data_IF_500347102882
#
_entry.id   IF_500347102882
#
_cell.length_a   1.000
_cell.length_b   1.000
_cell.length_c   1.000
_cell.angle_alpha   90.00
_cell.angle_beta   90.00
_cell.angle_gamma   90.00
#
_symmetry.space_group_name_H-M   'P 1'
#
loop_
_entity.id
_entity.type
_entity.pdbx_description
1 polymer ?
#
# COMPACT_ATOMS: atom_id res chain seq x y z
N UNK A 1 20.69 12.42 -21.23
CA UNK A 1 19.62 12.12 -21.78
C UNK A 1 18.53 13.38 -20.78
N UNK A 2 17.44 13.17 -21.67
CA UNK A 2 16.48 14.76 -20.79
C UNK A 2 15.40 14.14 -19.71
N UNK A 3 15.50 15.51 -19.01
CA UNK A 3 14.94 15.10 -17.76
C UNK A 3 13.45 14.55 -17.69
N UNK A 4 12.67 14.26 -18.70
CA UNK A 4 11.27 13.63 -18.97
C UNK A 4 11.52 12.13 -19.57
N UNK A 5 12.25 11.80 -19.58
CA UNK A 5 13.15 10.53 -20.37
C UNK A 5 13.56 9.78 -18.86
N UNK A 6 14.14 10.37 -17.96
CA UNK A 6 14.43 9.94 -16.57
C UNK A 6 13.02 9.42 -16.03
N UNK A 7 12.00 9.93 -15.96
CA UNK A 7 10.74 9.78 -15.40
C UNK A 7 10.17 8.66 -16.37
N UNK A 8 10.00 8.91 -17.43
CA UNK A 8 9.57 7.69 -18.07
C UNK A 8 9.91 6.28 -18.05
N UNK A 9 11.75 6.18 -17.82
CA UNK A 9 11.84 5.17 -17.18
C UNK A 9 11.75 4.25 -16.18
N UNK A 10 11.88 5.74 -14.84
CA UNK A 10 11.27 5.33 -13.55
C UNK A 10 9.70 4.87 -13.35
N UNK A 11 8.89 5.38 -14.24
CA UNK A 11 7.28 5.09 -14.00
C UNK A 11 6.37 4.39 -14.90
N UNK A 12 7.42 3.99 -16.34
CA UNK A 12 6.72 3.05 -17.37
C UNK A 12 6.60 2.07 -16.73
N UNK A 13 7.68 1.15 -16.55
CA UNK A 13 8.04 -0.39 -16.57
C UNK A 13 7.04 -0.81 -15.10
N UNK A 14 7.37 0.31 -13.63
CA UNK A 14 6.14 -0.43 -12.76
C UNK A 14 4.56 -0.64 -13.38
N UNK A 15 4.29 0.29 -14.00
CA UNK A 15 3.00 0.63 -14.41
C UNK A 15 3.08 -1.09 -15.66
N UNK A 16 3.79 -1.14 -16.35
CA UNK A 16 3.55 -2.40 -17.02
C UNK A 16 4.09 -3.82 -16.16
N UNK A 17 4.77 -3.86 -15.65
CA UNK A 17 4.78 -4.81 -14.74
C UNK A 17 3.60 -5.24 -13.36
N UNK A 18 2.68 -4.27 -13.46
CA UNK A 18 1.79 -4.64 -12.43
C UNK A 18 0.85 -4.41 -13.25
N UNK A 19 -0.09 -4.05 -13.89
CA UNK A 19 -0.75 -3.95 -15.06
C UNK A 19 -1.19 -4.43 -15.71
N UNK A 20 0.11 -5.45 -16.52
CA UNK A 20 -0.18 -6.24 -16.90
C UNK A 20 -0.39 -7.59 -16.73
N UNK A 21 0.49 -8.12 -15.69
CA UNK A 21 -0.23 -9.41 -15.12
C UNK A 21 -2.03 -9.16 -14.38
N UNK A 22 -2.60 -7.94 -14.29
CA UNK A 22 -3.73 -7.55 -13.71
C UNK A 22 -4.74 -7.91 -15.42
N UNK A 23 -4.39 -7.52 -16.23
CA UNK A 23 -5.20 -7.48 -17.04
C UNK A 23 -4.85 -9.00 -17.91
N UNK A 24 -4.14 -9.54 -17.67
CA UNK A 24 -3.56 -11.05 -18.28
C UNK A 24 -4.59 -11.87 -16.94
N UNK A 25 -4.01 -11.44 -15.83
CA UNK A 25 -5.49 -12.44 -15.17
C UNK A 25 -6.67 -12.22 -15.38
N UNK A 26 -6.95 -11.08 -15.97
CA UNK A 26 -8.42 -10.39 -16.39
C UNK A 26 -8.96 -11.29 -17.69
N UNK A 27 -8.35 -10.99 -18.47
CA UNK A 27 -8.22 -11.97 -19.59
C UNK A 27 -8.44 -13.43 -19.73
N UNK A 28 -7.54 -14.10 -18.97
CA UNK A 28 -7.62 -15.54 -18.95
C UNK A 28 -8.90 -15.90 -17.88
N UNK A 29 -9.27 -15.06 -16.60
CA UNK A 29 -10.56 -15.10 -16.27
C UNK A 29 -11.75 -14.92 -17.09
N UNK A 30 -11.97 -14.14 -18.02
CA UNK A 30 -12.70 -13.88 -19.29
C UNK A 30 -12.63 -15.21 -20.07
N UNK A 31 -11.44 -15.28 -20.68
CA UNK A 31 -11.61 -16.44 -21.75
C UNK A 31 -11.80 -17.91 -21.35
N UNK A 32 -11.43 -18.60 -20.07
CA UNK A 32 -11.07 -19.85 -19.77
C UNK A 32 -12.54 -19.94 -18.44
N UNK A 33 -13.18 -18.51 -18.25
CA UNK A 33 -14.09 -18.53 -17.22
C UNK A 33 -14.13 -19.14 -15.69
N UNK A 34 -12.93 -18.92 -15.37
CA UNK A 34 -12.42 -18.79 -14.02
C UNK A 34 -12.90 -18.42 -12.61
N UNK A 35 -13.41 -19.21 -12.30
CA UNK A 35 -14.45 -18.60 -11.03
C UNK A 35 -13.69 -17.39 -9.81
N UNK A 36 -13.37 -16.49 -10.31
CA UNK A 36 -12.83 -15.20 -9.66
C UNK A 36 -13.02 -15.37 -8.21
N UNK A 37 -14.07 -16.45 -7.60
CA UNK A 37 -14.02 -17.02 -6.21
C UNK A 37 -12.53 -17.84 -5.99
N UNK A 38 -12.77 -18.61 -6.61
CA UNK A 38 -11.55 -19.88 -6.74
C UNK A 38 -10.17 -18.85 -6.63
N UNK A 39 -9.88 -17.68 -7.17
CA UNK A 39 -8.69 -17.14 -6.99
C UNK A 39 -8.39 -16.48 -5.36
N UNK A 40 -9.48 -15.71 -5.18
CA UNK A 40 -9.76 -14.59 -4.28
C UNK A 40 -9.71 -15.52 -2.77
N UNK A 41 -10.12 -16.82 -2.67
CA UNK A 41 -10.10 -17.69 -1.87
C UNK A 41 -8.96 -18.37 -1.61
N UNK A 42 -8.02 -18.74 -2.51
CA UNK A 42 -6.77 -18.60 -2.39
C UNK A 42 -6.08 -18.25 -2.57
N UNK A 43 -5.98 -16.29 -2.54
CA UNK A 43 -5.07 -15.31 -1.95
C UNK A 43 -5.53 -15.55 -0.62
N UNK A 44 -6.65 -14.92 0.21
CA UNK A 44 -7.15 -15.09 0.99
C UNK A 44 -6.77 -16.33 2.22
N UNK A 45 -6.46 -17.88 1.48
CA UNK A 45 -6.12 -18.89 2.57
C UNK A 45 -4.27 -18.20 1.98
N UNK A 46 -3.77 -18.89 1.93
CA UNK A 46 -2.26 -18.60 1.95
C UNK A 46 -1.49 -17.28 1.81
N UNK A 47 -2.43 -16.28 1.69
CA UNK A 47 -1.79 -14.80 1.97
C UNK A 47 -2.16 -14.60 3.56
N UNK A 48 -3.59 -14.62 2.93
CA UNK A 48 -4.43 -13.70 4.43
C UNK A 48 -4.80 -15.21 5.35
N UNK A 49 -3.59 -15.75 5.42
CA UNK A 49 -4.43 -17.03 6.38
C UNK A 49 -4.60 -16.88 8.11
N UNK A 50 -3.46 -15.82 8.14
CA UNK A 50 -4.07 -15.27 10.15
C UNK A 50 -5.37 -14.27 9.90
N UNK A 51 -5.59 -14.16 9.08
CA UNK A 51 -7.37 -13.31 8.79
C UNK A 51 -7.88 -14.52 8.54
N UNK A 52 -8.71 -14.90 7.14
CA UNK A 52 -9.04 -15.93 6.77
C UNK A 52 -8.75 -17.59 7.33
N UNK A 53 -9.43 -18.03 7.68
CA UNK A 53 -9.36 -19.59 7.91
C UNK A 53 -10.54 -20.44 7.65
N UNK A 54 -9.96 -21.09 7.03
CA UNK A 54 -11.00 -22.34 5.96
C UNK A 54 -10.85 -23.95 7.25
N UNK A 55 -12.46 -23.98 7.92
CA UNK A 55 -12.01 -24.97 8.90
C UNK A 55 -12.94 -25.93 8.30
N UNK A 56 -12.00 -27.23 7.58
CA UNK A 56 -13.62 -28.68 7.30
C UNK A 56 -14.25 -29.05 8.30
N UNK A 57 -15.24 -29.40 8.58
CA UNK A 57 -16.17 -29.78 9.35
C UNK A 57 -15.97 -30.94 9.88
N UNK A 58 -15.79 -31.09 10.85
CA UNK A 58 -15.83 -32.56 11.48
C UNK A 58 -16.97 -33.24 12.11
N UNK A 59 -17.47 -33.49 10.40
CA UNK A 59 -19.19 -33.77 11.11
C UNK A 59 -19.28 -34.88 9.94
N UNK A 60 -20.54 -35.86 9.80
CA UNK A 60 -20.55 -37.20 9.32
C UNK A 60 -21.15 -36.82 7.60
N UNK A 61 -21.40 -35.21 7.49
CA UNK A 61 -22.17 -35.17 5.97
C UNK A 61 -20.77 -34.44 5.16
N UNK A 62 -20.33 -34.81 3.95
CA UNK A 62 -19.18 -33.87 3.47
C UNK A 62 -19.96 -32.75 2.25
N UNK A 63 -19.66 -31.68 2.79
CA UNK A 63 -19.14 -30.66 1.28
C UNK A 63 -19.54 -29.23 1.99
N UNK A 64 -19.72 -28.91 3.02
CA UNK A 64 -19.50 -27.29 3.36
C UNK A 64 -18.32 -27.20 4.22
N UNK A 65 -17.08 -26.24 3.78
CA UNK A 65 -16.16 -25.76 4.58
C UNK A 65 -16.74 -24.53 5.20
N UNK A 66 -16.12 -24.51 6.14
CA UNK A 66 -16.13 -23.15 7.12
C UNK A 66 -15.49 -22.19 6.91
N UNK A 67 -16.32 -21.05 6.80
CA UNK A 67 -15.25 -20.22 6.31
C UNK A 67 -15.34 -18.86 7.73
N UNK A 68 -13.84 -18.39 8.34
CA UNK A 68 -13.65 -17.97 9.13
C UNK A 68 -12.74 -16.54 9.03
N UNK A 69 -13.40 -15.61 8.91
CA UNK A 69 -12.67 -14.84 9.26
C UNK A 69 -12.79 -13.79 10.26
N UNK A 70 -11.31 -14.25 11.21
CA UNK A 70 -11.19 -14.80 12.38
C UNK A 70 -11.62 -15.44 13.63
N UNK A 71 -12.62 -14.19 14.10
CA UNK A 71 -14.10 -15.92 14.78
C UNK A 71 -15.53 -15.42 13.88
N UNK A 72 -15.35 -14.57 13.34
CA UNK A 72 -16.61 -14.38 12.38
C UNK A 72 -16.73 -15.50 11.37
N UNK A 73 -17.96 -16.09 11.11
CA UNK A 73 -18.69 -17.38 10.53
C UNK A 73 -19.53 -16.58 9.12
N UNK A 74 -18.68 -16.54 7.99
CA UNK A 74 -19.03 -15.89 7.44
C UNK A 74 -19.99 -17.06 5.90
N UNK A 75 -19.89 -18.19 6.46
CA UNK A 75 -20.60 -19.16 6.07
C UNK A 75 -22.31 -19.26 5.35
N UNK A 76 -22.90 -18.89 6.17
CA UNK A 76 -24.15 -18.21 5.68
C UNK A 76 -24.98 -17.03 5.70
N UNK A 77 -23.42 -16.15 4.96
CA UNK A 77 -23.36 -15.06 4.10
C UNK A 77 -22.83 -15.11 3.13
N UNK A 78 -23.09 -15.80 2.15
CA UNK A 78 -22.17 -15.84 1.13
C UNK A 78 -21.56 -14.94 0.06
N UNK A 79 -23.13 -14.17 0.00
CA UNK A 79 -23.26 -12.26 -0.49
C UNK A 79 -21.88 -11.67 0.28
N UNK A 80 -21.86 -11.98 1.05
CA UNK A 80 -20.76 -10.83 2.02
C UNK A 80 -19.00 -11.55 2.09
N UNK A 81 -19.31 -13.01 2.42
CA UNK A 81 -18.14 -13.60 1.92
C UNK A 81 -17.49 -13.55 0.41
N UNK A 82 -17.78 -13.59 -0.78
CA UNK A 82 -17.36 -13.11 -1.62
C UNK A 82 -16.88 -11.45 -1.85
N UNK A 83 -18.05 -10.46 -1.08
CA UNK A 83 -17.52 -9.40 -1.10
C UNK A 83 -16.05 -8.77 -0.49
N UNK A 84 -16.00 -9.50 0.69
CA UNK A 84 -14.61 -9.54 1.85
C UNK A 84 -13.40 -9.95 0.77
N UNK A 85 -13.69 -11.39 0.24
CA UNK A 85 -12.68 -12.00 -0.45
C UNK A 85 -12.15 -10.98 -1.93
N UNK A 86 -13.48 -10.71 -2.61
CA UNK A 86 -12.65 -9.85 -3.61
C UNK A 86 -11.58 -8.47 -3.07
N UNK A 87 -12.69 -7.76 -2.13
CA UNK A 87 -11.60 -6.81 -1.63
C UNK A 87 -10.38 -7.16 -0.56
N UNK A 88 -10.19 -7.86 -0.23
CA UNK A 88 -8.91 -8.54 0.39
C UNK A 88 -8.36 -8.73 -1.22
N UNK A 89 -8.29 -9.93 -1.98
CA UNK A 89 -8.20 -9.49 -3.42
C UNK A 89 -7.30 -8.44 -4.24
N UNK A 90 -8.35 -7.41 -4.13
CA UNK A 90 -8.24 -6.04 -4.51
C UNK A 90 -6.51 -5.46 -3.88
N UNK A 91 -6.84 -5.51 -2.38
CA UNK A 91 -5.84 -5.06 -1.58
C UNK A 91 -4.41 -5.52 -1.99
N UNK A 92 -4.20 -7.16 -2.19
CA UNK A 92 -2.87 -7.53 -1.87
C UNK A 92 -2.78 -7.51 -3.17
N UNK A 93 -3.02 -7.33 -4.46
CA UNK A 93 -2.61 -6.57 -5.57
C UNK A 93 -1.88 -4.54 -5.85
N UNK A 94 -2.82 -4.26 -4.94
CA UNK A 94 -2.44 -3.08 -4.41
C UNK A 94 -0.87 -3.08 -3.69
N UNK A 95 -0.75 -3.78 -2.82
CA UNK A 95 0.33 -3.79 -1.69
C UNK A 95 1.65 -4.49 -2.53
N UNK A 96 1.38 -5.77 -3.55
CA UNK A 96 2.38 -6.33 -4.50
C UNK A 96 2.75 -5.10 -5.59
N UNK A 97 1.75 -4.70 -6.14
CA UNK A 97 2.22 -3.37 -6.97
C UNK A 97 2.56 -2.27 -6.00
N UNK A 98 2.22 -1.79 -5.33
CA UNK A 98 3.03 -0.85 -4.77
C UNK A 98 4.30 -1.39 -4.68
N UNK A 99 4.72 -2.42 -4.03
CA UNK A 99 5.83 -3.43 -3.87
C UNK A 99 6.90 -3.36 -5.06
N UNK A 100 6.34 -3.46 -5.82
CA UNK A 100 7.38 -3.87 -7.52
C UNK A 100 7.08 -1.96 -7.76
N UNK A 101 6.49 -1.74 -7.42
CA UNK A 101 6.72 0.32 -7.87
C UNK A 101 7.98 0.70 -7.03
N UNK A 102 7.91 0.13 -6.10
CA UNK A 102 8.94 0.59 -5.34
C UNK A 102 10.57 -0.16 -5.83
N UNK A 103 10.48 -1.52 -5.39
CA UNK A 103 11.57 -1.94 -6.40
C UNK A 103 12.14 -1.44 -7.49
N UNK A 104 11.59 -1.16 -8.66
CA UNK A 104 12.17 -0.87 -10.01
C UNK A 104 12.67 0.54 -9.44
N UNK A 105 11.84 1.63 -8.48
CA UNK A 105 12.33 3.20 -8.46
C UNK A 105 13.38 3.06 -7.64
N UNK A 106 13.73 2.28 -6.79
CA UNK A 106 15.02 1.96 -5.96
C UNK A 106 16.02 1.14 -6.46
N UNK A 107 15.77 0.34 -7.64
CA UNK A 107 16.87 -0.61 -8.53
C UNK A 107 17.30 -0.02 -9.06
N UNK A 108 16.67 1.62 -10.00
CA UNK A 108 17.78 2.29 -11.12
C UNK A 108 17.75 3.74 -10.70
N UNK A 109 17.31 4.06 -9.55
CA UNK A 109 17.26 5.74 -9.24
C UNK A 109 18.59 5.82 -8.42
N UNK A 110 19.53 6.48 -8.41
CA UNK A 110 20.28 7.42 -7.70
C UNK A 110 20.18 8.66 -7.57
N UNK A 111 19.90 9.41 -6.80
CA UNK A 111 19.63 10.70 -6.75
C UNK A 111 20.98 11.59 -5.84
N UNK A 112 21.29 12.77 -6.29
CA UNK A 112 21.94 13.24 -5.58
C UNK A 112 21.61 15.06 -5.99
N UNK A 113 21.96 15.86 -4.94
CA UNK A 113 21.43 17.16 -4.89
C UNK A 113 22.33 18.19 -5.20
N UNK A 114 24.17 17.57 -5.12
CA UNK A 114 25.11 18.23 -5.44
C UNK A 114 25.38 18.05 -7.10
N UNK A 115 26.36 19.38 -7.47
CA UNK A 115 26.56 19.30 -9.41
C UNK A 115 27.83 18.80 -8.84
N UNK A 116 28.44 17.88 -8.87
CA UNK A 116 30.10 17.18 -8.74
C UNK A 116 29.97 17.67 -10.39
N UNK A 117 31.66 17.99 -10.41
CA UNK A 117 31.92 18.57 -11.94
C UNK A 117 32.61 17.07 -12.37
N UNK A 118 33.28 16.17 -11.27
CA UNK A 118 33.84 15.23 -11.67
C UNK A 118 33.27 13.53 -11.90
N UNK A 119 32.14 13.84 -11.34
CA UNK A 119 31.31 12.88 -11.72
C UNK A 119 30.16 12.79 -13.34
N UNK A 120 31.02 12.39 -14.14
CA UNK A 120 30.31 12.37 -15.65
C UNK A 120 29.41 11.26 -15.63
N UNK A 121 28.80 10.59 -14.50
CA UNK A 121 27.96 9.60 -14.78
C UNK A 121 26.85 10.18 -14.34
N UNK A 122 26.16 10.87 -14.04
CA UNK A 122 24.85 12.45 -13.45
C UNK A 122 24.88 12.88 -14.48
N UNK A 123 23.50 13.13 -14.82
CA UNK A 123 22.49 13.97 -15.53
C UNK A 123 21.86 14.91 -14.22
N UNK A 124 22.37 16.47 -14.48
CA UNK A 124 21.87 17.25 -13.67
C UNK A 124 21.03 17.89 -14.18
N UNK A 125 19.64 18.30 -13.54
CA UNK A 125 18.91 19.29 -14.12
C UNK A 125 18.22 20.74 -12.69
N UNK A 126 17.83 21.73 -13.62
CA UNK A 126 17.50 22.60 -12.44
C UNK A 126 15.75 22.14 -11.94
N UNK A 127 16.19 22.40 -10.70
CA UNK A 127 14.64 21.87 -10.08
C UNK A 127 13.87 22.72 -10.36
N UNK A 128 12.53 22.75 -11.43
CA UNK A 128 11.72 23.39 -11.71
C UNK A 128 10.07 22.78 -11.35
N UNK A 129 9.19 23.50 -10.90
CA UNK A 129 7.85 23.35 -10.42
C UNK A 129 7.54 22.79 -11.56
N UNK A 130 7.96 23.64 -13.10
CA UNK A 130 7.01 22.96 -14.15
C UNK A 130 7.98 21.94 -14.87
N UNK A 131 6.85 21.28 -15.74
CA UNK A 131 7.01 20.12 -16.31
C UNK A 131 7.63 20.37 -17.52
N UNK A 132 9.03 21.29 -18.15
CA UNK A 132 9.04 21.22 -19.32
C UNK A 132 10.75 20.26 -19.59
N UNK A 133 10.75 19.84 -20.47
CA UNK A 133 11.58 19.01 -21.16
C UNK A 133 13.59 19.71 -20.83
N UNK A 134 13.95 19.10 -19.76
CA UNK A 134 15.28 20.05 -19.77
C UNK A 134 15.91 19.58 -20.15
N UNK A 135 17.54 20.07 -20.58
CA UNK A 135 18.53 19.66 -21.11
C UNK A 135 19.44 19.78 -19.89
N UNK A 136 20.24 18.62 -19.62
CA UNK A 136 21.40 18.45 -18.50
C UNK A 136 22.41 19.58 -18.83
N UNK A 137 22.43 20.32 -17.11
CA UNK A 137 23.25 21.41 -16.86
C UNK A 137 24.72 20.63 -16.99
N UNK A 138 25.39 22.03 -16.98
CA UNK A 138 27.00 21.86 -17.18
C UNK A 138 27.34 22.22 -15.80
N UNK A 139 27.75 21.03 -14.91
CA UNK A 139 28.07 21.21 -13.69
C UNK A 139 29.95 21.87 -13.89
N UNK A 140 30.23 21.86 -14.93
CA UNK A 140 31.26 22.22 -14.92
C UNK A 140 31.68 23.85 -15.80
N UNK A 141 30.42 24.27 -15.53
CA UNK A 141 30.60 25.75 -15.63
C UNK A 141 30.48 26.76 -14.80
N UNK A 142 31.54 27.82 -14.38
CA UNK A 142 31.70 28.34 -13.46
C UNK A 142 30.19 29.37 -13.29
N UNK A 143 29.50 29.87 -14.21
CA UNK A 143 28.29 30.59 -14.21
C UNK A 143 27.09 29.53 -13.32
N UNK A 144 27.19 27.98 -14.01
CA UNK A 144 26.47 27.29 -13.33
C UNK A 144 26.48 27.46 -11.47
N UNK A 145 27.83 26.59 -11.23
CA UNK A 145 28.22 26.56 -10.34
C UNK A 145 28.14 28.19 -9.20
N UNK A 146 28.42 29.44 -9.74
CA UNK A 146 27.66 30.57 -9.23
C UNK A 146 26.34 30.46 -8.60
N UNK A 147 25.19 30.55 -9.90
CA UNK A 147 24.37 30.38 -9.52
C UNK A 147 24.00 29.35 -8.39
N UNK A 148 24.26 28.03 -8.35
CA UNK A 148 23.89 27.47 -7.31
C UNK A 148 24.56 27.76 -5.88
N UNK A 149 25.54 28.22 -5.87
CA UNK A 149 26.41 28.99 -4.71
C UNK A 149 25.51 30.30 -4.18
N UNK A 150 24.97 30.54 -4.94
CA UNK A 150 24.43 31.90 -4.45
C UNK A 150 22.89 31.26 -4.12
N UNK A 151 22.25 30.23 -4.39
CA UNK A 151 21.00 29.27 -4.07
C UNK A 151 19.85 30.11 -5.15
N UNK A 152 20.46 30.83 -6.43
CA UNK A 152 19.47 31.42 -7.37
C UNK A 152 19.06 30.03 -8.23
N UNK A 153 19.32 29.06 -8.51
CA UNK A 153 19.17 27.91 -8.70
C UNK A 153 19.29 26.26 -8.18
N UNK A 154 18.48 25.36 -7.44
CA UNK A 154 18.65 24.40 -6.98
C UNK A 154 18.28 23.20 -8.17
N UNK A 155 19.52 22.29 -7.89
CA UNK A 155 20.02 21.14 -8.53
C UNK A 155 19.60 19.55 -8.57
N UNK A 156 19.12 18.84 -9.01
CA UNK A 156 18.55 16.91 -8.58
C UNK A 156 19.27 16.92 -9.97
N UNK A 157 20.41 15.74 -9.62
CA UNK A 157 21.26 14.79 -10.58
C UNK A 157 20.29 13.24 -10.62
N UNK A 158 20.82 12.77 -11.49
CA UNK A 158 19.95 11.11 -11.85
C UNK A 158 21.16 10.58 -11.74
N UNK A 159 21.39 9.64 -11.06
CA UNK A 159 22.45 8.46 -12.22
C UNK A 159 21.17 7.10 -12.12
N UNK A 160 21.74 6.60 -13.45
CA UNK A 160 21.06 5.16 -13.63
C UNK A 160 22.13 4.43 -12.89
N UNK A 161 21.86 3.74 -12.19
CA UNK A 161 22.33 2.45 -10.84
C UNK A 161 21.67 1.27 -11.43
N UNK A 162 22.47 0.23 -10.48
CA UNK A 162 21.68 -1.12 -10.28
C UNK A 162 21.63 -1.63 -8.68
N UNK A 163 20.62 -1.29 -8.01
CA UNK A 163 21.17 -0.73 -6.28
C UNK A 163 19.75 -1.89 -6.37
N UNK A 164 19.98 -3.79 -6.66
CA UNK A 164 19.25 -4.90 -5.92
C UNK A 164 19.08 -4.85 -4.62
N UNK A 165 20.42 -4.88 -4.03
CA UNK A 165 20.26 -5.32 -2.55
C UNK A 165 19.50 -3.90 -1.31
N UNK A 166 19.30 -2.93 -2.20
CA UNK A 166 18.41 -2.00 -1.27
C UNK A 166 16.80 -1.99 -1.78
N UNK A 167 17.28 -1.87 -3.26
CA UNK A 167 15.45 -1.81 -3.87
C UNK A 167 14.66 -3.62 -3.50
N UNK A 168 15.22 -4.56 -3.17
CA UNK A 168 14.64 -6.07 -2.61
C UNK A 168 14.21 -5.55 -1.45
N UNK A 169 14.89 -5.49 -0.57
CA UNK A 169 15.22 -5.22 0.92
C UNK A 169 14.02 -4.19 1.47
N UNK A 170 13.81 -2.97 0.86
CA UNK A 170 13.23 -1.87 0.97
C UNK A 170 11.64 -1.87 0.39
N UNK A 171 11.38 -2.91 -0.61
CA UNK A 171 10.31 -3.62 -1.60
C UNK A 171 9.67 -4.53 -0.57
N UNK A 172 10.85 -5.67 -0.23
CA UNK A 172 10.14 -6.65 0.65
C UNK A 172 9.49 -5.81 2.37
N UNK A 173 10.66 -5.25 3.08
CA UNK A 173 10.31 -4.41 3.89
C UNK A 173 8.94 -3.80 3.33
N UNK A 174 8.08 -2.77 3.13
CA UNK A 174 6.86 -2.22 2.33
C UNK A 174 6.12 -3.33 2.31
N UNK A 175 6.04 -4.01 1.84
CA UNK A 175 5.40 -5.34 1.61
C UNK A 175 4.92 -6.18 3.05
N UNK A 176 5.84 -6.49 3.93
CA UNK A 176 5.73 -6.82 4.84
C UNK A 176 4.74 -6.00 6.17
N UNK A 177 5.31 -4.81 5.77
CA UNK A 177 5.06 -3.86 7.16
C UNK A 177 3.06 -3.17 6.73
N UNK A 178 2.88 -3.23 5.57
CA UNK A 178 1.44 -3.25 5.04
C UNK A 178 0.82 -4.49 5.28
N UNK A 179 1.33 -5.81 5.46
CA UNK A 179 0.69 -7.04 5.89
C UNK A 179 0.63 -6.92 7.20
N UNK A 180 1.22 -6.36 7.63
CA UNK A 180 1.59 -6.34 9.40
C UNK A 180 0.33 -5.49 9.56
N UNK A 181 -0.11 -4.01 9.37
CA UNK A 181 -0.92 -3.04 9.56
C UNK A 181 -2.28 -3.80 9.25
N UNK A 182 -2.49 -4.05 8.39
CA UNK A 182 -3.44 -5.26 7.78
C UNK A 182 -4.18 -6.19 8.72
N UNK A 183 -2.90 -7.21 9.14
CA UNK A 183 -3.35 -8.19 10.55
C UNK A 183 -3.61 -7.50 11.69
N UNK A 184 -2.97 -6.50 12.24
CA UNK A 184 -3.50 -6.01 13.67
C UNK A 184 -4.95 -5.22 13.25
N UNK A 185 -4.44 -4.12 11.96
CA UNK A 185 -5.61 -3.82 11.61
C UNK A 185 -7.53 -4.65 11.96
N UNK A 186 -7.05 -5.47 11.11
CA UNK A 186 -8.36 -6.54 11.09
C UNK A 186 -8.45 -6.83 12.86
N UNK A 187 -7.52 -6.85 13.81
CA UNK A 187 -8.40 -7.09 15.06
C UNK A 187 -8.62 -6.25 15.48
N UNK A 188 -8.21 -4.69 15.45
CA UNK A 188 -8.54 -4.29 16.11
C UNK A 188 -9.96 -3.47 15.74
N UNK A 189 -10.08 -3.57 14.03
CA UNK A 189 -11.82 -3.12 13.95
C UNK A 189 -12.86 -4.22 14.05
N UNK A 190 -12.30 -5.21 13.90
CA UNK A 190 -13.74 -6.92 14.58
C UNK A 190 -13.34 -6.54 16.39
N UNK A 191 -12.68 -6.14 16.91
CA UNK A 191 -13.45 -5.30 18.42
C UNK A 191 -13.95 -4.38 18.47
N UNK A 192 -14.18 -3.59 17.23
CA UNK A 192 -15.53 -2.50 17.70
C UNK A 192 -16.82 -2.76 17.82
N UNK A 193 -17.26 -2.77 18.40
CA UNK A 193 -19.00 -2.98 19.02
C UNK A 193 -19.78 -2.45 18.51
N UNK A 194 -19.35 -1.15 17.89
CA UNK A 194 -20.52 -0.39 17.38
C UNK A 194 -19.80 0.32 15.59
N UNK A 195 -20.77 0.96 15.16
CA UNK A 195 -20.66 1.27 14.22
C UNK A 195 -20.69 2.89 13.72
N UNK A 196 -20.75 3.71 15.14
CA UNK A 196 -20.52 5.12 15.62
C UNK A 196 -19.08 4.98 15.89
N UNK A 197 -18.57 4.13 16.86
CA UNK A 197 -16.94 4.13 16.78
C UNK A 197 -16.06 3.69 15.70
N UNK A 198 -16.50 2.70 14.58
CA UNK A 198 -15.73 2.28 13.26
C UNK A 198 -15.45 3.83 12.89
N UNK A 199 -16.82 4.64 12.52
CA UNK A 199 -16.67 5.63 11.66
C UNK A 199 -15.77 6.78 12.49
N UNK A 200 -15.46 7.35 13.93
CA UNK A 200 -15.11 7.97 14.38
C UNK A 200 -13.53 7.18 13.73
N UNK A 201 -12.93 5.76 14.35
CA UNK A 201 -11.87 5.35 14.17
C UNK A 201 -11.36 5.80 12.51
N UNK A 202 -12.33 5.94 11.37
CA UNK A 202 -12.11 5.64 10.37
C UNK A 202 -11.66 7.63 9.99
N UNK A 203 -12.77 8.11 10.42
CA UNK A 203 -12.38 9.47 10.48
C UNK A 203 -10.93 10.21 10.80
N UNK A 204 -10.54 9.29 12.13
CA UNK A 204 -9.36 9.84 12.86
C UNK A 204 -8.07 9.32 11.89
N UNK A 205 -8.21 8.44 11.52
CA UNK A 205 -7.13 7.44 11.03
C UNK A 205 -6.93 7.98 9.49
N UNK A 206 -7.51 8.74 9.06
CA UNK A 206 -8.22 9.01 7.89
C UNK A 206 -7.15 10.48 8.03
N UNK A 207 -7.73 11.06 8.86
CA UNK A 207 -7.08 12.68 8.82
C UNK A 207 -5.71 12.42 9.12
N UNK A 208 -5.24 11.46 9.87
CA UNK A 208 -3.74 11.45 10.46
C UNK A 208 -3.23 11.25 9.27
N UNK A 209 -3.59 10.19 8.22
CA UNK A 209 -2.63 9.80 7.56
C UNK A 209 -2.66 11.03 6.27
N UNK A 210 -3.68 11.82 5.88
CA UNK A 210 -4.12 12.76 5.57
C UNK A 210 -3.33 14.05 5.62
N UNK A 211 -2.88 14.47 6.86
CA UNK A 211 -2.40 15.13 7.87
C UNK A 211 -0.70 15.34 7.24
N UNK A 212 -0.60 13.79 7.75
CA UNK A 212 1.09 13.63 7.79
C UNK A 212 1.47 14.11 6.51
N UNK A 213 0.84 13.39 4.93
CA UNK A 213 1.02 13.35 3.31
C UNK A 213 0.95 15.48 3.40
N UNK A 214 0.23 16.24 3.96
CA UNK A 214 0.31 17.34 3.71
C UNK A 214 1.47 18.19 4.35
N UNK A 215 1.63 17.62 4.97
CA UNK A 215 3.06 17.95 6.12
C UNK A 215 4.32 18.05 5.25
N UNK A 216 4.05 16.27 5.04
CA UNK A 216 5.67 16.41 3.96
C UNK A 216 5.52 17.26 3.01
N UNK A 217 4.72 17.26 1.54
CA UNK A 217 4.12 18.20 0.75
C UNK A 217 4.64 19.66 1.08
N UNK A 218 4.33 20.26 2.06
CA UNK A 218 3.88 21.67 2.31
C UNK A 218 5.49 21.68 2.86
N UNK A 219 6.38 20.98 3.76
CA UNK A 219 7.85 21.03 4.35
C UNK A 219 8.96 20.77 3.30
N UNK A 220 8.43 19.84 2.47
CA UNK A 220 9.42 20.32 0.67
C UNK A 220 9.65 21.07 -0.07
N UNK A 221 7.71 21.63 -0.49
CA UNK A 221 7.79 22.76 -0.76
C UNK A 221 8.55 24.37 -0.65
N UNK A 222 8.41 24.49 0.82
CA UNK A 222 8.73 25.53 2.15
C UNK A 222 10.38 25.66 2.38
N UNK A 223 10.63 24.23 2.88
CA UNK A 223 12.23 24.66 2.96
C UNK A 223 12.89 23.59 1.94
N UNK A 224 14.07 24.52 1.83
CA UNK A 224 15.22 24.07 0.95
C UNK A 224 16.07 23.26 1.15
N UNK A 225 16.32 22.88 2.65
CA UNK A 225 17.33 22.08 3.13
C UNK A 225 16.89 20.61 3.41
N UNK A 226 14.73 20.46 3.60
CA UNK A 226 14.09 19.73 3.44
C UNK A 226 14.56 18.68 2.59
N UNK A 227 14.64 19.02 1.55
CA UNK A 227 14.70 18.09 0.11
C UNK A 227 15.70 17.55 0.20
N UNK A 228 17.11 17.92 0.90
CA UNK A 228 18.19 17.11 0.60
C UNK A 228 17.70 15.80 2.12
N UNK A 229 17.06 16.25 3.01
CA UNK A 229 16.42 15.40 4.14
C UNK A 229 15.71 14.28 3.76
N UNK A 230 14.80 14.53 2.73
CA UNK A 230 13.60 13.56 2.38
C UNK A 230 14.21 12.84 1.04
N UNK A 231 15.24 13.45 0.15
CA UNK A 231 15.96 12.74 -0.83
C UNK A 231 17.02 11.77 0.52
N UNK A 232 17.47 11.86 1.67
CA UNK A 232 18.83 11.06 2.44
C UNK A 232 17.63 10.35 2.72
N UNK A 233 16.64 10.00 3.20
CA UNK A 233 15.68 9.31 3.60
C UNK A 233 14.78 8.51 2.80
N UNK A 234 14.57 8.66 1.24
CA UNK A 234 13.26 8.65 0.49
C UNK A 234 12.98 7.05 0.69
N UNK A 235 14.28 6.50 0.71
CA UNK A 235 13.22 5.52 0.73
C UNK A 235 12.53 5.32 1.82
N UNK A 236 12.64 5.20 3.17
CA UNK A 236 11.83 5.35 4.00
C UNK A 236 10.46 6.16 3.95
N UNK A 237 10.43 7.22 3.27
CA UNK A 237 9.19 8.19 3.25
C UNK A 237 8.39 7.43 2.45
N UNK A 238 8.73 6.87 1.11
CA UNK A 238 7.96 5.94 0.32
C UNK A 238 7.55 4.60 0.91
N UNK A 239 8.17 4.39 1.61
CA UNK A 239 7.25 3.16 2.33
C UNK A 239 6.07 3.41 3.34
N UNK A 240 6.22 4.59 4.07
CA UNK A 240 5.65 5.19 5.17
C UNK A 240 4.18 5.54 4.34
N UNK A 241 4.42 5.93 3.10
CA UNK A 241 3.50 7.41 2.43
C UNK A 241 2.30 6.18 1.99
N UNK A 242 3.08 4.64 1.19
CA UNK A 242 2.63 3.38 0.28
C UNK A 242 1.84 2.95 1.63
N UNK A 243 2.47 2.74 2.41
CA UNK A 243 1.84 2.09 3.86
C UNK A 243 0.68 2.71 4.26
N UNK A 244 0.59 4.16 4.28
CA UNK A 244 -0.20 5.01 4.90
C UNK A 244 -1.58 4.92 3.85
N UNK A 245 -1.09 5.23 2.45
CA UNK A 245 -2.52 4.75 1.48
C UNK A 245 -2.84 3.66 1.64
N UNK A 246 -2.11 2.31 1.52
CA UNK A 246 -3.29 0.87 2.00
C UNK A 246 -3.69 0.83 3.01
N UNK A 247 -3.19 1.18 4.32
CA UNK A 247 -3.76 1.82 5.41
C UNK A 247 -5.32 2.18 5.45
N UNK A 248 -5.15 3.44 4.51
CA UNK A 248 -7.00 4.01 4.30
C UNK A 248 -7.59 3.67 3.49
N UNK A 249 -6.98 2.89 2.44
CA UNK A 249 -8.22 1.46 1.21
C UNK A 249 -8.31 0.61 2.50
N UNK A 250 -7.62 0.14 3.09
CA UNK A 250 -7.96 -1.32 4.06
C UNK A 250 -9.15 -0.56 4.61
N UNK A 251 -9.20 0.40 5.57
CA UNK A 251 -10.26 0.88 6.63
C UNK A 251 -11.28 0.93 5.80
N UNK A 252 -11.49 1.97 4.71
CA UNK A 252 -12.40 2.36 3.70
C UNK A 252 -12.85 1.18 2.68
N UNK A 253 -12.40 0.33 2.14
CA UNK A 253 -12.82 -0.29 1.35
C UNK A 253 -13.49 -1.83 1.40
N UNK A 254 -13.12 -2.05 2.93
CA UNK A 254 -13.61 -3.48 3.39
C UNK A 254 -14.72 -2.98 4.12
N UNK A 255 -15.92 -4.07 3.91
CA UNK A 255 -17.37 -3.98 4.42
C UNK A 255 -17.37 -3.74 6.13
N UNK A 256 -16.34 -3.32 6.64
CA UNK A 256 -16.71 -2.98 8.07
C UNK A 256 -17.99 -2.85 8.62
N UNK A 257 -18.34 -1.86 8.41
CA UNK A 257 -20.10 -2.22 8.65
C UNK A 257 -20.88 -3.72 8.90
N UNK A 258 -20.77 -4.15 7.85
CA UNK A 258 -21.80 -4.98 7.66
C UNK A 258 -21.41 -6.33 8.54
N UNK A 259 -19.57 -6.61 8.73
CA UNK A 259 -19.05 -7.48 9.34
C UNK A 259 -19.14 -7.39 10.82
N UNK A 260 -19.45 -6.32 11.51
CA UNK A 260 -19.31 -5.86 12.79
C UNK A 260 -21.02 -5.88 12.71
N UNK A 261 -22.01 -5.37 12.06
CA UNK A 261 -23.54 -5.80 12.48
C UNK A 261 -23.88 -7.67 12.25
N UNK A 262 -23.02 -8.29 11.85
CA UNK A 262 -23.12 -9.74 11.45
C UNK A 262 -22.61 -10.18 12.88
N UNK A 263 -21.47 -10.01 13.02
CA UNK A 263 -21.46 -10.31 14.85
C UNK A 263 -21.73 -10.10 15.71
N UNK A 264 -22.73 -8.41 15.67
CA UNK A 264 -23.41 -8.03 17.01
C UNK A 264 -24.52 -9.18 16.62
N UNK A 265 -25.16 -9.21 15.42
CA UNK A 265 -26.54 -9.95 15.30
C UNK A 265 -26.52 -11.37 16.25
N UNK A 266 -25.44 -11.89 16.10
CA UNK A 266 -24.66 -13.38 16.61
C UNK A 266 -24.09 -13.21 17.99
N UNK A 267 -23.81 -12.27 18.30
CA UNK A 267 -23.36 -11.79 19.74
C UNK A 267 -25.04 -11.90 20.81
N UNK A 268 -25.62 -11.37 20.25
CA UNK A 268 -26.77 -10.65 21.00
C UNK A 268 -27.79 -12.03 21.34
N UNK A 269 -27.92 -12.93 20.91
CA UNK A 269 -28.72 -14.27 21.15
C UNK A 269 -28.06 -15.02 22.24
N UNK A 270 -26.60 -15.33 21.59
CA UNK A 270 -24.99 -16.01 22.78
C UNK A 270 -25.64 -15.55 24.25
N UNK A 271 -25.40 -14.58 23.88
CA UNK A 271 -25.15 -13.44 25.34
C UNK A 271 -26.48 -13.13 26.38
N UNK A 272 -27.39 -13.08 25.57
CA UNK A 272 -28.91 -13.40 26.43
C UNK A 272 -29.32 -15.05 26.76
N UNK A 273 -29.04 -15.97 25.84
CA UNK A 273 -28.66 -17.51 26.73
C UNK A 273 -28.12 -17.61 27.52
N UNK A 274 -26.33 -16.87 27.93
CA UNK A 274 -25.36 -16.61 29.07
C UNK A 274 -26.07 -15.96 30.20
N UNK A 275 -26.71 -14.90 29.57
CA UNK A 275 -27.26 -14.02 30.89
C UNK A 275 -28.32 -15.13 31.54
N UNK A 276 -29.62 -15.65 30.95
CA UNK A 276 -30.91 -16.80 31.36
C UNK A 276 -30.27 -17.52 31.81
N UNK A 277 -28.77 -17.85 31.67
CA UNK A 277 -28.55 -19.02 32.68
C UNK A 277 -28.02 -19.50 33.54
N UNK A 278 -26.99 -17.91 33.50
CA UNK A 278 -26.50 -17.18 34.98
C UNK A 278 -27.65 -16.97 35.89
N UNK A 279 -28.78 -16.05 35.70
CA UNK A 279 -29.48 -15.64 36.40
C UNK A 279 -30.53 -17.01 36.94
N UNK A 280 -30.67 -18.21 36.10
CA UNK A 280 -31.07 -19.48 36.36
C UNK A 280 -30.51 -20.32 37.44
N UNK A 281 -28.90 -19.86 37.96
CA UNK A 281 -28.13 -20.36 38.83
C UNK A 281 -27.92 -19.83 39.85
N UNK A 282 -28.79 -18.70 40.62
CA UNK A 282 -29.24 -18.81 42.11
C UNK A 282 -30.12 -19.21 42.45
#
# INVERSE_FOLDING_TARGET
>A
MKSDEYVKILVWPPFLVTYIPIVVCWVVMRFYRIPLDGISRWVATNVFSDIFKEKKKKTCCPREARWLLKDIDLTAAKSLLFKVLIKFFVLFYLMLGAALAIFWQLLLRDESYDCDEDDLSKDCFERKWISEPQDPLNCSSAAVQNLIQNGTIQVICYKIVFNFGLASGVSYGSFNLSMFVIKVGASALLRIETTKMLRWAQALVGLLVLSVVISLIVVDAVIPSAAIFFSSHASTFVQIVTTGIISVVFLFCIPWRELIDLKTQRDNPQRSLLENCAVASV
#
